data_IF_082416391011
#
_entry.id   IF_082416391011
#
_cell.length_a   1.000
_cell.length_b   1.000
_cell.length_c   1.000
_cell.angle_alpha   90.00
_cell.angle_beta   90.00
_cell.angle_gamma   90.00
#
_symmetry.space_group_name_H-M   'P 1'
#
loop_
_entity.id
_entity.type
_entity.pdbx_description
1 polymer ?
#
# COMPACT_ATOMS: atom_id res chain seq x y z
N UNK A 1 -30.33 -36.12 -27.52
CA UNK A 1 -30.81 -34.76 -26.44
C UNK A 1 -30.15 -33.99 -25.72
N UNK A 2 -28.73 -33.52 -26.11
CA UNK A 2 -28.29 -32.80 -25.02
C UNK A 2 -28.97 -32.07 -23.87
N UNK A 3 -29.19 -32.40 -22.02
CA UNK A 3 -29.09 -31.35 -21.15
C UNK A 3 -28.36 -30.83 -20.36
N UNK A 4 -27.12 -31.53 -20.28
CA UNK A 4 -26.15 -31.53 -19.32
C UNK A 4 -25.15 -30.10 -19.38
N UNK A 5 -24.77 -29.56 -20.71
CA UNK A 5 -23.45 -28.82 -20.67
C UNK A 5 -24.09 -27.32 -20.19
N UNK A 6 -25.51 -27.09 -19.27
CA UNK A 6 -25.47 -25.43 -19.32
C UNK A 6 -25.33 -25.17 -17.97
N UNK A 7 -24.94 -25.76 -16.40
CA UNK A 7 -24.87 -25.72 -15.63
C UNK A 7 -23.33 -25.43 -14.91
N UNK A 8 -22.58 -25.81 -16.16
CA UNK A 8 -21.26 -25.45 -15.83
C UNK A 8 -20.53 -24.28 -16.03
N UNK A 9 -21.19 -23.71 -17.08
CA UNK A 9 -20.60 -22.41 -17.61
C UNK A 9 -21.43 -21.42 -16.41
N UNK A 10 -22.27 -21.42 -15.90
CA UNK A 10 -22.60 -20.19 -14.90
C UNK A 10 -22.13 -20.61 -13.62
N UNK A 11 -21.18 -21.34 -13.42
CA UNK A 11 -20.49 -21.83 -12.00
C UNK A 11 -19.10 -21.05 -12.53
N UNK A 12 -18.72 -21.20 -13.96
CA UNK A 12 -17.13 -20.85 -14.13
C UNK A 12 -17.44 -19.03 -14.20
N UNK A 13 -18.64 -18.25 -14.65
CA UNK A 13 -19.09 -17.20 -15.00
C UNK A 13 -19.08 -16.68 -13.55
N UNK A 14 -19.42 -17.52 -12.47
CA UNK A 14 -19.36 -16.59 -11.05
C UNK A 14 -18.35 -16.85 -9.96
N UNK A 15 -17.20 -17.72 -10.49
CA UNK A 15 -16.08 -17.38 -10.06
C UNK A 15 -15.17 -16.14 -10.50
N UNK A 16 -15.52 -15.42 -11.45
CA UNK A 16 -14.82 -14.60 -12.29
C UNK A 16 -15.02 -12.91 -11.24
N UNK A 17 -15.88 -13.49 -10.43
CA UNK A 17 -16.98 -11.86 -9.83
C UNK A 17 -16.11 -11.95 -8.61
N UNK A 18 -15.17 -12.71 -7.67
CA UNK A 18 -14.25 -12.49 -6.53
C UNK A 18 -14.10 -11.22 -7.00
N UNK A 19 -14.03 -9.73 -6.35
CA UNK A 19 -13.28 -8.47 -6.21
C UNK A 19 -11.38 -8.96 -5.63
N UNK A 20 -10.97 -9.02 -6.60
CA UNK A 20 -9.70 -9.32 -6.48
C UNK A 20 -8.94 -8.41 -5.15
N UNK A 21 -8.94 -9.03 -4.25
CA UNK A 21 -8.70 -8.39 -2.75
C UNK A 21 -7.07 -8.47 -3.26
N UNK A 22 -5.94 -8.00 -4.01
CA UNK A 22 -5.10 -8.07 -4.12
C UNK A 22 -4.20 -7.85 -2.61
N UNK A 23 -3.99 -8.87 -2.12
CA UNK A 23 -3.08 -9.17 -0.92
C UNK A 23 -1.36 -8.56 -1.20
N UNK A 24 -1.48 -7.49 0.37
CA UNK A 24 -0.41 -6.89 0.12
C UNK A 24 1.10 -7.34 -0.54
N UNK A 25 1.16 -8.46 -0.42
CA UNK A 25 2.28 -9.26 -0.69
C UNK A 25 2.51 -9.54 -2.62
N UNK A 26 1.32 -9.32 -3.25
CA UNK A 26 1.25 -9.27 -4.46
C UNK A 26 1.76 -7.80 -4.91
N UNK A 27 1.22 -7.03 -4.44
CA UNK A 27 1.76 -5.62 -4.54
C UNK A 27 3.15 -5.03 -4.68
N UNK A 28 3.64 -5.88 -3.55
CA UNK A 28 4.80 -5.54 -3.00
C UNK A 28 6.01 -6.57 -3.86
N UNK A 29 5.42 -7.65 -4.24
CA UNK A 29 6.10 -8.12 -5.46
C UNK A 29 5.72 -7.27 -7.02
N UNK A 30 4.68 -7.35 -7.40
CA UNK A 30 4.48 -5.84 -8.39
C UNK A 30 5.78 -4.82 -8.35
N UNK A 31 5.74 -4.02 -7.48
CA UNK A 31 7.13 -3.47 -6.91
C UNK A 31 8.47 -3.87 -7.03
N UNK A 32 8.68 -4.82 -6.89
CA UNK A 32 10.04 -5.38 -6.85
C UNK A 32 10.55 -5.43 -8.50
N UNK A 33 8.93 -6.14 -8.69
CA UNK A 33 9.50 -6.50 -10.76
C UNK A 33 10.02 -5.07 -11.54
N UNK A 34 9.22 -4.49 -10.80
CA UNK A 34 9.28 -2.93 -11.58
C UNK A 34 10.73 -2.43 -11.58
N UNK A 35 10.85 -2.27 -10.22
CA UNK A 35 12.14 -1.95 -9.79
C UNK A 35 13.59 -2.79 -11.04
N UNK A 36 13.19 -4.43 -10.13
CA UNK A 36 13.88 -5.28 -11.22
C UNK A 36 14.08 -4.54 -12.74
N UNK A 37 13.22 -4.72 -13.32
CA UNK A 37 13.13 -3.84 -15.16
C UNK A 37 13.99 -3.02 -15.27
N UNK A 38 14.09 -2.06 -14.20
CA UNK A 38 14.99 -0.58 -14.29
C UNK A 38 16.52 -1.07 -13.94
N UNK A 39 16.53 -2.03 -13.42
CA UNK A 39 18.43 -2.70 -13.46
C UNK A 39 19.06 -2.90 -14.35
N UNK A 40 20.16 -2.48 -14.45
CA UNK A 40 21.11 -2.13 -15.42
C UNK A 40 20.56 -0.80 -16.86
N UNK A 41 19.77 0.15 -16.11
CA UNK A 41 19.81 1.28 -17.01
C UNK A 41 20.96 1.84 -16.38
N UNK A 42 20.64 2.98 -17.14
CA UNK A 42 21.90 4.48 -16.75
C UNK A 42 21.41 5.49 -16.16
N UNK A 43 22.16 5.90 -15.47
CA UNK A 43 22.15 6.77 -14.66
C UNK A 43 20.79 8.19 -15.18
N UNK A 44 20.31 8.45 -16.01
CA UNK A 44 19.38 9.55 -16.94
C UNK A 44 18.28 8.30 -17.29
N UNK A 45 18.14 7.50 -17.83
CA UNK A 45 17.33 6.71 -17.56
C UNK A 45 16.80 6.59 -16.54
N UNK A 46 17.42 5.50 -15.08
CA UNK A 46 16.88 5.48 -14.14
C UNK A 46 16.46 6.86 -13.83
N UNK A 47 16.94 7.66 -13.53
CA UNK A 47 16.07 9.31 -13.34
C UNK A 47 14.78 9.53 -14.36
N UNK A 48 14.49 9.24 -15.20
CA UNK A 48 13.45 9.38 -16.33
C UNK A 48 12.41 8.45 -15.76
N UNK A 49 13.02 7.11 -15.32
CA UNK A 49 11.75 5.99 -14.98
C UNK A 49 11.43 5.97 -13.58
N UNK A 50 12.46 6.64 -12.93
CA UNK A 50 11.39 7.03 -11.64
C UNK A 50 11.05 8.53 -11.43
N UNK A 51 10.74 9.07 -12.66
CA UNK A 51 10.17 10.26 -12.53
C UNK A 51 10.21 11.33 -11.82
N UNK A 52 11.13 11.45 -10.73
CA UNK A 52 11.58 12.68 -10.28
C UNK A 52 13.25 12.06 -9.27
N UNK A 53 13.60 13.29 -9.42
CA UNK A 53 15.23 13.16 -8.79
C UNK A 53 15.21 13.12 -6.89
N UNK A 54 16.45 12.23 -7.17
CA UNK A 54 16.55 11.49 -5.78
C UNK A 54 16.69 12.46 -4.61
N UNK A 55 15.71 12.39 -3.93
CA UNK A 55 15.88 12.99 -2.50
C UNK A 55 17.73 13.20 -1.57
N UNK A 56 18.29 12.38 -1.90
CA UNK A 56 19.75 12.00 -1.59
C UNK A 56 20.31 11.56 -2.45
N UNK A 57 21.90 11.85 -2.81
CA UNK A 57 23.07 11.00 -3.00
C UNK A 57 24.10 11.01 -2.35
N UNK A 58 24.45 9.84 -2.45
CA UNK A 58 26.33 9.34 -1.50
C UNK A 58 26.86 8.84 -2.94
N UNK A 59 28.21 9.59 -2.74
CA UNK A 59 29.38 9.12 -3.53
C UNK A 59 30.14 7.97 -2.54
N UNK A 60 30.48 7.38 -2.78
CA UNK A 60 31.33 6.11 -1.75
C UNK A 60 32.81 6.74 -2.30
N UNK A 61 33.24 6.28 -1.53
CA UNK A 61 34.92 6.19 -1.94
C UNK A 61 35.38 5.72 -3.07
N UNK A 62 34.97 4.62 -3.39
CA UNK A 62 35.12 3.01 -4.30
C UNK A 62 34.40 4.04 -5.38
N UNK A 63 33.87 5.21 -5.73
CA UNK A 63 33.37 5.45 -6.74
C UNK A 63 32.12 5.24 -6.98
N UNK A 64 31.17 4.66 -6.39
CA UNK A 64 30.14 4.09 -6.58
C UNK A 64 29.19 5.07 -5.89
N UNK A 65 27.94 5.40 -6.23
CA UNK A 65 26.66 6.15 -6.21
C UNK A 65 25.62 5.53 -5.61
N UNK A 66 25.32 6.02 -4.26
CA UNK A 66 24.43 5.88 -3.93
C UNK A 66 22.89 6.64 -3.89
N UNK A 67 21.72 6.45 -4.75
CA UNK A 67 20.94 7.48 -5.30
C UNK A 67 19.65 6.75 -4.21
N UNK A 68 19.17 8.32 -3.60
CA UNK A 68 17.95 6.99 -2.91
C UNK A 68 16.81 8.18 -2.79
N UNK A 69 15.11 7.67 -2.87
CA UNK A 69 14.20 7.54 -2.76
C UNK A 69 13.60 7.72 -1.94
N UNK A 70 12.71 8.56 -1.77
CA UNK A 70 11.54 8.45 -0.10
C UNK A 70 10.21 9.48 -0.29
N UNK A 71 9.80 8.58 0.09
CA UNK A 71 7.98 8.75 -0.44
C UNK A 71 7.71 8.89 1.23
N UNK A 72 6.83 9.66 1.59
CA UNK A 72 6.43 10.26 3.18
C UNK A 72 4.77 10.20 2.56
N UNK A 73 4.17 9.17 2.78
CA UNK A 73 2.54 8.91 2.63
C UNK A 73 1.89 9.27 3.83
N UNK A 74 1.04 10.11 4.45
CA UNK A 74 0.71 10.10 5.87
C UNK A 74 -0.97 10.08 5.23
N UNK A 75 -1.92 9.19 5.93
CA UNK A 75 -3.15 8.74 6.27
C UNK A 75 -3.65 9.23 7.00
N UNK A 76 -5.18 9.59 7.42
CA UNK A 76 -5.89 9.51 7.86
C UNK A 76 -6.96 8.01 8.15
N UNK A 77 -6.75 7.31 8.77
CA UNK A 77 -7.48 6.20 9.12
C UNK A 77 -8.76 6.84 9.95
N UNK A 78 -10.07 6.93 9.23
CA UNK A 78 -11.16 7.12 9.48
C UNK A 78 -11.42 6.58 10.96
N UNK A 79 -11.67 6.74 12.05
CA UNK A 79 -12.23 6.04 12.98
C UNK A 79 -13.25 6.08 12.90
N UNK A 80 -13.91 4.96 13.95
CA UNK A 80 -15.22 4.94 14.22
C UNK A 80 -15.82 5.56 15.27
N UNK A 81 -16.68 5.95 14.96
CA UNK A 81 -17.57 6.98 16.10
C UNK A 81 -18.19 6.26 17.11
N UNK A 82 -18.19 6.22 18.50
CA UNK A 82 -18.48 5.53 19.98
C UNK A 82 -20.25 5.65 19.01
N UNK A 83 -21.03 4.10 19.58
CA UNK A 83 -22.29 4.43 19.55
C UNK A 83 -22.72 4.73 21.20
N UNK A 84 -23.94 5.03 21.05
CA UNK A 84 -24.24 5.42 22.89
C UNK A 84 -25.81 4.93 22.85
N UNK A 85 -25.64 4.01 24.00
CA UNK A 85 -26.42 2.96 24.44
C UNK A 85 -26.58 3.55 25.73
N UNK A 86 -28.19 3.75 25.99
CA UNK A 86 -29.11 4.52 27.48
C UNK A 86 -28.77 2.79 27.96
N UNK A 87 -28.47 3.75 29.22
CA UNK A 87 -28.47 2.46 30.54
C UNK A 87 -28.80 2.60 31.97
N UNK A 88 -29.73 1.97 32.06
CA UNK A 88 -30.44 2.12 33.38
C UNK A 88 -31.77 3.20 33.45
N UNK A 89 -32.78 2.94 32.61
CA UNK A 89 -34.18 3.74 32.94
C UNK A 89 -34.94 3.13 32.78
N UNK A 90 -36.24 3.14 33.81
CA UNK A 90 -37.83 2.69 33.85
C UNK A 90 -38.48 2.99 32.31
N UNK A 91 -38.54 1.99 31.74
CA UNK A 91 -39.91 1.63 30.81
C UNK A 91 -39.50 2.71 29.86
N UNK A 92 -41.11 2.64 28.83
CA UNK A 92 -41.15 3.36 27.56
C UNK A 92 -40.99 5.07 27.59
N UNK A 93 -39.85 5.31 27.46
CA UNK A 93 -39.69 7.57 27.61
C UNK A 93 -39.95 8.21 28.78
N UNK A 94 -39.89 7.37 29.90
CA UNK A 94 -40.01 8.50 31.25
C UNK A 94 -38.49 8.25 31.64
N UNK A 95 -37.55 9.19 31.42
CA UNK A 95 -36.46 10.05 31.91
C UNK A 95 -35.52 8.86 33.31
N UNK A 96 -34.39 8.64 32.87
CA UNK A 96 -33.54 8.63 33.89
C UNK A 96 -32.18 7.64 33.23
N UNK A 97 -32.38 7.37 31.97
CA UNK A 97 -30.92 6.60 31.45
C UNK A 97 -29.37 7.75 31.52
N UNK A 98 -28.77 7.08 31.97
CA UNK A 98 -27.21 7.66 31.48
C UNK A 98 -26.58 7.15 29.87
N UNK A 99 -26.64 8.38 29.44
CA UNK A 99 -25.74 7.63 28.03
C UNK A 99 -24.35 6.83 28.08
N UNK A 100 -24.10 5.64 28.02
CA UNK A 100 -22.89 5.24 28.06
C UNK A 100 -22.36 4.95 26.44
N UNK A 101 -20.92 5.34 26.11
CA UNK A 101 -20.81 5.21 24.76
C UNK A 101 -20.10 3.77 25.00
N UNK A 102 -20.23 3.10 23.92
CA UNK A 102 -19.98 1.75 23.74
C UNK A 102 -19.37 1.58 21.63
N UNK A 103 -18.07 1.08 22.39
CA UNK A 103 -17.05 0.96 20.95
C UNK A 103 -16.70 2.60 20.57
N UNK A 104 -16.57 2.06 19.25
CA UNK A 104 -15.89 3.53 18.52
C UNK A 104 -13.95 3.49 18.75
N UNK A 105 -13.17 4.08 17.88
CA UNK A 105 -11.83 4.85 18.13
C UNK A 105 -11.59 5.67 17.12
N UNK A 106 -10.65 6.35 17.76
CA UNK A 106 -10.47 7.73 17.41
C UNK A 106 -10.02 7.80 15.84
N UNK A 107 -9.64 8.79 15.13
CA UNK A 107 -9.30 8.31 13.47
C UNK A 107 -7.71 8.43 14.02
N UNK A 108 -6.94 7.94 13.34
CA UNK A 108 -5.33 8.00 13.60
C UNK A 108 -4.58 8.28 12.38
N UNK A 109 -3.73 8.93 12.70
CA UNK A 109 -2.69 9.27 11.59
C UNK A 109 -1.38 8.25 11.30
N UNK A 110 -1.83 7.56 10.16
CA UNK A 110 -0.99 6.41 9.77
C UNK A 110 -0.06 6.71 8.54
N UNK A 111 0.86 6.87 9.40
CA UNK A 111 2.45 7.10 8.27
C UNK A 111 3.17 6.32 7.68
N UNK A 112 2.77 6.05 6.50
CA UNK A 112 3.50 4.82 5.21
C UNK A 112 4.49 5.39 4.96
N UNK A 113 6.13 5.37 5.18
CA UNK A 113 7.27 5.73 4.65
C UNK A 113 7.61 4.42 3.17
N UNK A 114 8.08 4.84 2.45
CA UNK A 114 8.76 3.89 1.78
C UNK A 114 9.83 4.74 0.95
N UNK A 115 11.43 3.66 1.11
CA UNK A 115 13.06 4.37 0.62
C UNK A 115 12.88 3.38 -0.49
N UNK A 116 13.59 3.73 -1.71
CA UNK A 116 14.13 2.89 -2.60
C UNK A 116 15.48 3.69 -2.74
N UNK A 117 16.36 2.28 -2.56
CA UNK A 117 17.93 3.12 -2.74
C UNK A 117 18.22 2.11 -3.91
N UNK A 118 19.69 2.97 -4.65
CA UNK A 118 19.86 2.44 -6.23
C UNK A 118 21.01 2.50 -5.93
N UNK A 119 22.00 1.67 -5.75
CA UNK A 119 23.48 1.48 -5.96
C UNK A 119 24.06 1.70 -7.19
N UNK A 120 24.92 2.55 -7.89
CA UNK A 120 24.76 2.84 -8.98
C UNK A 120 27.07 2.91 -9.03
N UNK A 121 27.19 1.63 -10.06
CA UNK A 121 28.87 1.47 -10.07
C UNK A 121 28.92 1.71 -11.84
N UNK A 122 29.95 2.67 -12.44
CA UNK A 122 30.65 2.84 -13.55
C UNK A 122 29.53 3.55 -14.21
N UNK A 123 28.64 4.24 -13.36
CA UNK A 123 27.36 5.15 -14.55
C UNK A 123 26.04 4.20 -14.51
N UNK A 124 26.15 3.18 -14.31
CA UNK A 124 24.82 1.91 -14.40
C UNK A 124 24.44 1.85 -12.80
N UNK A 125 22.99 1.33 -13.13
CA UNK A 125 22.11 0.72 -11.70
C UNK A 125 22.31 -0.59 -11.15
N UNK A 126 23.34 -0.96 -10.57
CA UNK A 126 23.59 -2.20 -10.30
C UNK A 126 22.63 -3.04 -9.50
N UNK A 127 22.48 -2.53 -8.76
CA UNK A 127 21.55 -3.06 -7.26
C UNK A 127 20.19 -2.04 -6.70
N UNK A 128 19.23 -2.24 -6.32
CA UNK A 128 18.33 -1.68 -5.23
C UNK A 128 17.80 -2.46 -3.98
N UNK A 129 17.21 -1.68 -3.43
CA UNK A 129 17.01 -1.90 -1.79
C UNK A 129 15.81 -1.51 -1.91
N UNK A 130 14.83 -1.68 -1.41
CA UNK A 130 13.52 -0.71 -0.65
C UNK A 130 13.17 -1.06 0.25
N UNK A 131 12.64 -0.48 1.40
CA UNK A 131 11.94 -0.71 2.92
C UNK A 131 10.96 0.14 3.06
N UNK A 132 10.01 0.03 3.88
CA UNK A 132 8.70 0.49 4.18
C UNK A 132 6.92 0.24 3.62
N UNK A 133 6.62 -0.25 4.27
CA UNK A 133 5.07 -0.47 4.00
C UNK A 133 4.03 0.50 3.37
N UNK A 134 5.14 1.66 3.09
CA UNK A 134 4.10 2.57 1.55
C UNK A 134 4.60 2.34 0.08
N UNK A 135 5.14 1.11 0.25
CA UNK A 135 6.11 1.13 -1.08
C UNK A 135 5.16 0.36 -1.72
N UNK A 136 3.91 -0.43 -1.86
CA UNK A 136 3.23 -1.08 -2.45
C UNK A 136 2.01 0.16 -3.04
N UNK A 137 2.14 1.58 -2.40
CA UNK A 137 1.33 2.83 -2.89
C UNK A 137 1.78 3.33 -3.62
N UNK A 138 3.12 3.82 -3.67
CA UNK A 138 3.76 4.22 -4.52
C UNK A 138 4.30 3.71 -6.41
N UNK A 139 3.92 4.43 -7.18
CA UNK A 139 5.06 3.82 -8.57
C UNK A 139 6.09 4.69 -8.55
N UNK A 140 6.72 4.27 -8.92
CA UNK A 140 8.57 4.48 -9.10
C UNK A 140 8.12 4.80 -10.77
#
# INVERSE_FOLDING_TARGET
>A
MSMFAKPLLAVLALLTLLPGCETRAEREAAFDSQLRAMAGAPEAGLLNSMGRIPDSSYQLEDGSKILQWKWDTSYIDPGMPPMYQRFGGWGWGWGGGVWIPMGGFPPTLVRQGCIVEWTMVSGSAQGYRWQGAGCQKVTP
#
